data_IF_428642059272
#
_entry.id   IF_428642059272
#
_cell.length_a   1.000
_cell.length_b   1.000
_cell.length_c   1.000
_cell.angle_alpha   90.00
_cell.angle_beta   90.00
_cell.angle_gamma   90.00
#
_symmetry.space_group_name_H-M   'P 1'
#
loop_
_entity.id
_entity.type
_entity.pdbx_description
1 polymer ?
#
# COMPACT_ATOMS: atom_id res chain seq x y z
N UNK A 1 -9.06 27.83 -15.26
CA UNK A 1 -8.07 26.41 -15.64
C UNK A 1 -7.61 25.29 -14.78
N UNK A 2 -8.88 24.81 -14.37
CA UNK A 2 -8.89 23.70 -13.27
C UNK A 2 -8.95 22.38 -13.33
N UNK A 3 -7.51 21.76 -12.78
CA UNK A 3 -7.70 20.28 -13.19
C UNK A 3 -6.82 20.11 -11.54
N UNK A 4 -7.54 20.59 -10.81
CA UNK A 4 -6.90 19.49 -8.98
C UNK A 4 -7.84 18.51 -9.41
N UNK A 5 -7.25 17.27 -9.35
CA UNK A 5 -7.55 16.04 -9.88
C UNK A 5 -7.45 15.67 -8.01
N UNK A 6 -8.33 15.63 -7.42
CA UNK A 6 -8.87 15.41 -6.35
C UNK A 6 -9.75 13.66 -6.43
N UNK A 7 -9.14 13.10 -6.46
CA UNK A 7 -9.20 11.47 -6.53
C UNK A 7 -10.06 11.28 -5.39
N UNK A 8 -11.21 11.23 -5.26
CA UNK A 8 -12.25 10.87 -4.20
C UNK A 8 -11.90 9.59 -4.13
N UNK A 9 -11.08 9.50 -3.06
CA UNK A 9 -11.11 7.97 -2.76
C UNK A 9 -12.26 7.25 -2.29
N UNK A 10 -12.88 6.73 -3.11
CA UNK A 10 -14.50 5.94 -2.70
C UNK A 10 -13.88 5.19 -1.28
N UNK A 11 -14.84 5.19 -0.42
CA UNK A 11 -14.27 5.01 1.04
C UNK A 11 -14.94 3.64 0.97
N UNK A 12 -15.36 2.97 0.10
CA UNK A 12 -16.21 1.78 -0.09
C UNK A 12 -15.65 0.52 -0.80
N UNK A 13 -14.44 0.81 -1.14
CA UNK A 13 -14.01 -0.46 -2.22
C UNK A 13 -12.77 -1.17 -1.17
N UNK A 14 -13.30 -2.72 -1.24
CA UNK A 14 -13.69 -3.14 0.39
C UNK A 14 -11.75 -3.73 0.15
N UNK A 15 -10.73 -4.01 1.94
CA UNK A 15 -10.06 -4.84 2.24
C UNK A 15 -10.23 -6.00 1.86
N UNK A 16 -9.80 -6.88 1.19
CA UNK A 16 -9.67 -8.63 1.11
C UNK A 16 -8.54 -9.45 1.11
N UNK A 17 -8.59 -9.88 2.30
CA UNK A 17 -6.98 -10.88 2.53
C UNK A 17 -7.70 -12.63 2.32
N UNK A 18 -6.79 -12.97 1.19
CA UNK A 18 -7.17 -14.40 0.75
C UNK A 18 -5.83 -15.18 0.62
N UNK A 19 -6.04 -16.31 -0.03
CA UNK A 19 -4.82 -17.05 -0.27
C UNK A 19 -4.12 -16.80 -1.82
N UNK A 20 -4.73 -15.47 -2.09
CA UNK A 20 -3.56 -15.40 -3.56
C UNK A 20 -3.41 -14.00 -2.98
N UNK A 21 -3.84 -13.15 -2.01
CA UNK A 21 -2.81 -12.24 -1.66
C UNK A 21 -3.66 -10.87 -0.52
N UNK A 22 -3.34 -9.42 -0.84
CA UNK A 22 -3.86 -8.21 -0.29
C UNK A 22 -4.56 -7.38 -1.57
N UNK A 23 -5.97 -7.44 -1.78
CA UNK A 23 -6.26 -6.29 -2.14
C UNK A 23 -6.82 -5.59 -1.82
N UNK A 24 -6.72 -4.03 -1.90
CA UNK A 24 -6.76 -2.98 -1.44
C UNK A 24 -7.46 -1.70 -2.30
N UNK A 25 -8.36 -1.46 -2.03
CA UNK A 25 -9.16 -0.51 -2.53
C UNK A 25 -9.51 -0.97 -4.49
N UNK A 26 -9.19 -1.69 -4.36
CA UNK A 26 -9.63 -2.24 -6.11
C UNK A 26 -8.42 -2.91 -6.75
N UNK A 27 -7.16 -2.86 -6.08
CA UNK A 27 -6.06 -2.92 -6.66
C UNK A 27 -5.93 -4.55 -5.84
N UNK A 28 -5.58 -5.35 -6.63
CA UNK A 28 -4.98 -6.96 -6.44
C UNK A 28 -5.80 -7.89 -7.12
N UNK A 29 -5.78 -8.83 -6.65
CA UNK A 29 -4.82 -9.68 -5.59
C UNK A 29 -3.29 -9.03 -5.55
N UNK A 30 -2.79 -8.53 -4.78
CA UNK A 30 -1.39 -8.44 -4.50
C UNK A 30 -0.48 -9.45 -3.89
N UNK A 31 0.13 -10.03 -4.42
CA UNK A 31 0.42 -11.07 -3.94
C UNK A 31 1.10 -11.01 -2.90
N UNK A 32 1.41 -12.13 -1.58
CA UNK A 32 1.40 -12.24 -0.43
C UNK A 32 3.53 -12.34 -0.42
N UNK A 33 4.18 -12.52 -1.36
CA UNK A 33 5.23 -12.53 -1.92
C UNK A 33 5.79 -10.86 -2.67
N UNK A 34 5.06 -10.00 -2.78
CA UNK A 34 5.17 -8.95 -2.99
C UNK A 34 5.51 -8.09 -2.21
N UNK A 35 5.34 -7.96 -0.99
CA UNK A 35 5.48 -7.34 0.14
C UNK A 35 6.13 -8.06 1.70
N UNK A 36 6.56 -6.79 2.32
CA UNK A 36 6.83 -7.86 3.74
C UNK A 36 5.77 -7.36 4.58
N UNK A 37 6.04 -7.59 6.20
CA UNK A 37 5.24 -7.90 7.06
C UNK A 37 4.78 -6.10 6.95
N UNK A 38 3.67 -5.83 7.36
CA UNK A 38 3.67 -4.84 8.08
C UNK A 38 3.91 -4.46 9.36
N UNK A 39 4.66 -3.03 9.37
CA UNK A 39 5.50 -2.61 10.18
C UNK A 39 5.73 -0.84 10.46
N UNK A 40 6.28 -0.31 11.15
CA UNK A 40 6.33 1.41 11.44
C UNK A 40 7.79 1.12 10.65
N UNK A 41 7.77 2.42 10.02
CA UNK A 41 8.72 3.21 9.10
C UNK A 41 8.48 4.43 9.19
N UNK A 42 10.21 4.74 9.06
CA UNK A 42 10.09 6.69 8.70
C UNK A 42 10.20 6.51 7.05
N UNK A 43 8.97 6.93 6.59
CA UNK A 43 8.26 7.26 5.34
C UNK A 43 9.01 9.25 5.16
N UNK A 44 9.51 9.32 3.77
CA UNK A 44 9.17 10.65 3.21
C UNK A 44 7.81 10.79 3.38
N UNK A 45 7.50 12.25 3.76
CA UNK A 45 6.14 12.65 3.98
C UNK A 45 6.00 13.28 2.32
N UNK A 46 5.05 12.85 1.84
CA UNK A 46 4.56 13.33 0.88
C UNK A 46 4.33 14.69 0.33
N UNK A 47 4.54 15.78 0.88
CA UNK A 47 4.17 16.94 0.97
C UNK A 47 5.48 18.21 1.25
N UNK A 48 6.31 17.18 1.80
CA UNK A 48 7.94 17.97 2.06
C UNK A 48 9.06 17.48 1.97
N UNK A 49 9.73 17.55 2.75
CA UNK A 49 11.56 17.22 2.91
C UNK A 49 11.46 16.78 4.42
N UNK A 50 10.38 16.73 4.92
CA UNK A 50 10.80 15.54 6.32
C UNK A 50 10.09 13.92 6.03
N UNK A 51 10.45 13.47 7.17
CA UNK A 51 10.20 11.79 7.59
C UNK A 51 9.24 12.38 8.44
N UNK A 52 7.81 10.82 8.03
CA UNK A 52 7.10 10.85 9.18
C UNK A 52 7.09 9.32 9.33
N UNK A 53 6.66 8.55 11.13
CA UNK A 53 6.51 7.39 11.14
C UNK A 53 5.02 6.98 10.63
N UNK A 54 4.92 6.25 9.47
CA UNK A 54 3.37 5.16 9.30
C UNK A 54 3.78 3.92 9.22
N UNK A 55 2.72 3.68 9.20
CA UNK A 55 2.33 1.88 9.20
C UNK A 55 2.13 1.25 7.95
N UNK A 56 3.38 0.61 7.27
CA UNK A 56 3.31 0.09 5.51
C UNK A 56 3.58 -1.08 6.00
N UNK A 57 3.79 -2.03 4.41
CA UNK A 57 4.23 -3.02 4.45
C UNK A 57 5.52 -2.60 3.06
N UNK A 58 6.39 -3.04 3.27
CA UNK A 58 7.14 -2.91 2.56
C UNK A 58 7.52 -3.46 1.06
N UNK A 59 7.58 -3.14 0.12
CA UNK A 59 7.73 -3.87 -1.16
C UNK A 59 9.16 -4.68 -1.09
N UNK A 60 8.90 -6.10 -1.80
CA UNK A 60 9.91 -6.99 -1.97
C UNK A 60 10.65 -6.42 -3.89
N UNK A 61 11.76 -6.50 -4.15
CA UNK A 61 12.29 -6.78 -5.40
C UNK A 61 10.55 -6.83 -6.55
N UNK A 62 10.54 -7.63 -6.30
CA UNK A 62 9.49 -7.76 -7.65
C UNK A 62 8.33 -7.33 -7.38
N UNK A 63 7.58 -6.81 -5.93
CA UNK A 63 6.31 -6.16 -5.58
C UNK A 63 6.69 -4.97 -6.39
N UNK A 64 8.30 -4.00 -6.07
CA UNK A 64 8.22 -2.88 -6.37
C UNK A 64 8.58 -2.55 -7.90
N UNK A 65 8.78 -3.75 -8.37
CA UNK A 65 8.78 -3.82 -9.59
C UNK A 65 7.14 -3.95 -10.34
N UNK A 66 6.24 -5.04 -9.90
CA UNK A 66 4.90 -4.88 -10.66
C UNK A 66 4.34 -3.61 -10.32
N UNK A 67 4.33 -3.09 -9.02
CA UNK A 67 3.74 -1.94 -8.62
C UNK A 67 3.74 -0.58 -9.19
N UNK A 68 5.49 -0.84 -9.94
CA UNK A 68 6.03 0.28 -10.19
C UNK A 68 5.80 0.68 -12.31
N UNK A 69 6.01 -0.77 -12.42
CA UNK A 69 5.83 -0.79 -14.03
C UNK A 69 4.91 -1.54 -14.33
N UNK A 70 4.53 -2.58 -13.98
CA UNK A 70 3.18 -3.05 -14.55
C UNK A 70 1.55 -2.98 -14.19
N UNK A 71 1.31 -2.10 -12.53
CA UNK A 71 0.40 -1.67 -12.37
C UNK A 71 0.13 -0.54 -13.19
N UNK A 72 -1.01 -0.10 -13.35
CA UNK A 72 -1.57 1.26 -14.67
C UNK A 72 -1.67 2.07 -13.43
N UNK A 73 -1.18 3.31 -13.68
CA UNK A 73 -0.53 4.32 -13.54
C UNK A 73 -1.22 4.93 -12.05
N UNK A 74 -3.04 5.09 -12.74
CA UNK A 74 -4.05 5.44 -11.71
C UNK A 74 -4.18 4.61 -10.99
N UNK A 75 -4.13 3.26 -10.50
CA UNK A 75 -4.16 2.67 -9.28
C UNK A 75 -3.15 3.04 -8.75
N UNK A 76 -1.65 3.46 -8.53
CA UNK A 76 -0.36 2.87 -7.99
C UNK A 76 -0.75 3.94 -6.51
N UNK A 77 -1.32 5.31 -6.62
CA UNK A 77 -1.74 6.16 -5.17
C UNK A 77 -3.00 5.55 -4.40
N UNK A 78 -3.42 4.41 -4.96
CA UNK A 78 -5.00 3.57 -4.22
C UNK A 78 -3.19 2.73 -3.21
N UNK A 79 -2.48 2.32 -3.42
CA UNK A 79 -1.34 1.66 -2.93
C UNK A 79 -0.63 2.43 -1.90
N UNK A 80 -0.16 3.49 -2.31
CA UNK A 80 0.57 4.23 -1.14
C UNK A 80 0.98 6.00 -2.31
N UNK A 81 0.88 6.84 -1.53
CA UNK A 81 1.65 7.80 -2.40
C UNK A 81 2.65 8.45 -2.69
N UNK A 82 2.83 8.55 -3.91
CA UNK A 82 4.01 8.52 -5.12
C UNK A 82 5.10 9.12 -3.90
N UNK A 83 6.35 8.76 -3.83
CA UNK A 83 7.89 9.29 -3.35
C UNK A 83 8.75 10.06 -4.47
N UNK A 84 9.75 10.74 -4.13
CA UNK A 84 10.84 10.88 -5.10
C UNK A 84 10.67 12.38 -5.52
N UNK A 85 11.25 13.34 -6.70
CA UNK A 85 11.33 13.74 -7.41
C UNK A 85 10.25 13.49 -8.78
N UNK A 86 9.16 14.80 -9.23
CA UNK A 86 8.52 15.08 -10.03
C UNK A 86 8.90 13.59 -11.45
N UNK A 87 10.42 13.92 -11.61
CA UNK A 87 10.94 12.94 -12.54
C UNK A 87 11.07 11.29 -11.96
N UNK A 88 11.29 11.20 -11.14
CA UNK A 88 11.37 10.00 -10.12
C UNK A 88 10.16 9.16 -9.55
N UNK A 89 8.91 9.43 -9.69
CA UNK A 89 7.93 8.86 -9.07
C UNK A 89 7.77 7.83 -8.54
N UNK A 90 8.15 7.08 -7.25
CA UNK A 90 7.34 5.53 -7.20
C UNK A 90 7.26 5.25 -5.37
N UNK A 91 6.34 3.98 -5.81
CA UNK A 91 5.76 3.29 -5.01
C UNK A 91 6.60 2.29 -4.00
N UNK A 92 7.41 2.85 -2.37
CA UNK A 92 8.27 1.66 -2.54
C UNK A 92 7.60 0.81 -1.04
N UNK A 93 6.38 1.54 -1.14
CA UNK A 93 5.25 0.51 0.42
C UNK A 93 3.92 0.61 -0.19
N UNK A 94 3.53 -0.23 0.17
CA UNK A 94 2.48 -0.20 0.52
C UNK A 94 1.75 0.14 2.01
N UNK A 95 0.83 1.39 2.18
CA UNK A 95 0.29 1.91 3.25
C UNK A 95 -0.64 1.07 3.71
N UNK A 96 -0.63 0.72 5.78
CA UNK A 96 -1.48 -0.23 6.05
C UNK A 96 -3.04 0.46 5.80
N UNK A 97 -4.25 0.04 5.62
CA UNK A 97 -4.92 0.44 5.55
C UNK A 97 -6.06 0.74 6.52
N UNK A 98 -6.42 1.91 6.46
CA UNK A 98 -7.01 2.26 7.32
C UNK A 98 -8.94 1.35 8.02
N UNK A 99 -8.87 0.93 8.75
CA UNK A 99 -10.20 -0.23 8.31
C UNK A 99 -11.51 0.27 9.69
N UNK A 100 -12.81 0.51 9.36
CA UNK A 100 -13.44 1.60 10.35
C UNK A 100 -13.88 0.51 11.43
N UNK A 101 -13.70 0.84 12.34
CA UNK A 101 -13.97 0.20 13.61
C UNK A 101 -12.56 -0.34 13.96
N UNK A 102 -11.66 -0.40 13.43
CA UNK A 102 -9.93 -0.99 13.77
C UNK A 102 -9.14 0.14 14.11
N UNK A 103 -8.35 -0.02 14.99
CA UNK A 103 -6.82 0.30 15.52
C UNK A 103 -6.12 -0.05 14.26
N UNK A 104 -4.67 0.87 13.56
CA UNK A 104 -3.97 0.50 13.04
C UNK A 104 -3.18 -0.38 13.33
N UNK A 105 -3.08 -0.60 14.37
CA UNK A 105 -1.95 -2.07 15.41
C UNK A 105 -2.71 -3.18 15.19
N UNK A 106 -4.45 -3.17 15.37
CA UNK A 106 -5.25 -4.51 14.90
C UNK A 106 -4.76 -5.02 13.72
N UNK A 107 -4.88 -3.86 12.44
CA UNK A 107 -4.81 -4.19 11.15
C UNK A 107 -3.92 -5.01 11.10
N UNK A 108 -2.79 -4.18 10.86
CA UNK A 108 -1.25 -4.89 10.98
C UNK A 108 -0.94 -6.39 11.33
N UNK A 109 -1.83 -6.65 12.98
CA UNK A 109 -1.94 -7.49 13.45
C UNK A 109 -2.46 -8.66 11.82
N UNK A 110 -3.93 -8.18 11.70
CA UNK A 110 -4.78 -9.21 10.64
C UNK A 110 -3.90 -9.04 9.57
N UNK A 111 -3.21 -8.46 8.92
CA UNK A 111 -2.47 -8.43 7.52
C UNK A 111 -1.71 -9.63 7.99
N UNK A 112 -0.31 -9.67 9.15
CA UNK A 112 0.72 -10.51 9.30
C UNK A 112 0.08 -11.97 10.05
N UNK A 113 -0.80 -11.77 10.23
CA UNK A 113 -1.46 -13.00 10.88
C UNK A 113 -1.84 -13.92 9.36
N UNK A 114 -2.63 -13.37 8.36
CA UNK A 114 -2.99 -13.59 6.84
C UNK A 114 -2.02 -13.99 6.31
N UNK A 115 -0.92 -13.13 6.46
CA UNK A 115 0.34 -13.41 5.31
C UNK A 115 1.03 -15.28 5.88
N UNK A 116 1.36 -15.24 7.17
CA UNK A 116 1.78 -15.85 7.74
C UNK A 116 1.05 -17.64 7.75
N UNK A 117 -0.31 -17.16 7.86
CA UNK A 117 -1.40 -18.33 7.08
C UNK A 117 -1.10 -18.93 5.66
N UNK A 118 -1.28 -18.03 5.12
CA UNK A 118 -0.95 -18.04 2.89
C UNK A 118 0.08 -18.55 3.08
N UNK A 119 1.61 -18.02 3.23
CA UNK A 119 2.80 -18.25 3.15
C UNK A 119 3.40 -19.16 3.74
N UNK A 120 2.76 -20.14 4.59
CA UNK A 120 3.13 -21.44 5.38
C UNK A 120 2.56 -22.98 5.04
N UNK A 121 2.26 -22.69 3.47
CA UNK A 121 1.26 -23.49 2.90
C UNK A 121 2.83 -23.47 1.68
#
# INVERSE_FOLDING_TARGET
MGLDGVYTLNPEEPVILDANGLTLRGVGPIPWQDFGLAEHQMVRAEHDSSYTRRAVMPLTAAGYHNVNQLLAYELRPRVSPATGSIWNRHHPNIYVPGVAGMRTSEVMWLINSARSLFTAR
#
